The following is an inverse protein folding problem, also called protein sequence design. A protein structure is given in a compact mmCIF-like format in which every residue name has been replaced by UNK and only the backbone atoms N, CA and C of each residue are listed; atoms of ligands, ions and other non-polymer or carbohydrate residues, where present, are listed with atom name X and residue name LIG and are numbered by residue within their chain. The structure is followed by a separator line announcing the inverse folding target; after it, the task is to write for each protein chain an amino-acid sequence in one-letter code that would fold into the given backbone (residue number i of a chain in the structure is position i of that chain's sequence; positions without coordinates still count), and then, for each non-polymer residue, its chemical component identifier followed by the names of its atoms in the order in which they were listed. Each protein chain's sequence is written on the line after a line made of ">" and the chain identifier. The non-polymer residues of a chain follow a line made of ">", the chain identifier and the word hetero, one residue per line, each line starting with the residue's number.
data_IF_565564721617
#
_entry.id   IF_565564721617
#
_cell.length_a   1.000
_cell.length_b   1.000
_cell.length_c   1.000
_cell.angle_alpha   90.00
_cell.angle_beta   90.00
_cell.angle_gamma   90.00
#
_symmetry.space_group_name_H-M   'P 1'
#
loop_
_entity.id
_entity.type
_entity.pdbx_description
1 polymer ?
#
# COMPACT_ATOMS: atom_id res chain seq x y z
N UNK A 1 0.63 -3.66 22.46
CA UNK A 1 0.76 -5.35 22.82
C UNK A 1 1.59 -6.02 21.76
N UNK A 2 2.37 -6.92 22.09
CA UNK A 2 3.16 -6.91 21.76
C UNK A 2 2.56 -7.86 20.07
N UNK A 3 3.44 -8.42 19.22
CA UNK A 3 3.38 -8.38 17.83
C UNK A 3 2.29 -9.85 17.86
N UNK A 4 1.40 -9.77 17.41
CA UNK A 4 0.41 -10.75 17.14
C UNK A 4 -0.05 -10.88 15.54
N UNK A 5 0.11 -11.85 14.79
CA UNK A 5 -0.05 -12.24 13.72
C UNK A 5 -0.86 -13.59 13.93
N UNK A 6 -2.40 -13.61 13.10
CA UNK A 6 -3.26 -14.42 13.15
C UNK A 6 -3.63 -14.44 11.40
N UNK A 7 -3.95 -15.79 11.35
CA UNK A 7 -4.48 -16.08 10.00
C UNK A 7 -6.09 -16.83 9.64
N UNK A 8 -6.41 -16.70 8.41
CA UNK A 8 -7.79 -17.22 8.26
C UNK A 8 -8.21 -17.53 6.63
N UNK A 9 -9.17 -18.12 5.95
CA UNK A 9 -9.54 -18.69 4.63
C UNK A 9 -11.19 -18.21 4.37
N UNK A 10 -11.07 -17.20 5.45
CA UNK A 10 -12.81 -16.59 5.08
C UNK A 10 -12.67 -15.55 4.48
N UNK A 11 -13.61 -14.99 3.24
CA UNK A 11 -13.49 -14.23 2.63
C UNK A 11 -14.99 -13.61 1.61
N UNK A 12 -15.16 -12.68 1.55
CA UNK A 12 -15.80 -11.98 0.58
C UNK A 12 -15.47 -10.96 -0.53
N UNK A 13 -15.91 -11.19 -1.48
CA UNK A 13 -16.06 -10.01 -2.89
C UNK A 13 -15.57 -8.40 -2.21
N UNK A 14 -16.25 -8.16 -1.35
CA UNK A 14 -16.81 -6.64 -0.88
C UNK A 14 -15.61 -6.40 0.50
N UNK A 15 -14.65 -7.30 0.64
CA UNK A 15 -14.24 -7.35 2.30
C UNK A 15 -13.02 -6.60 2.21
N UNK A 16 -13.05 -5.35 2.39
CA UNK A 16 -11.83 -4.41 2.31
C UNK A 16 -10.62 -4.33 3.74
N UNK A 17 -11.20 -5.02 4.62
CA UNK A 17 -10.45 -4.81 6.15
C UNK A 17 -10.88 -6.38 6.89
N UNK A 18 -9.71 -6.70 7.44
CA UNK A 18 -9.69 -7.82 8.41
C UNK A 18 -10.21 -7.28 10.11
N UNK A 19 -9.90 -6.18 10.09
CA UNK A 19 -10.62 -5.67 11.45
C UNK A 19 -11.49 -4.91 11.53
N UNK A 20 -12.79 -5.29 10.44
CA UNK A 20 -13.97 -5.15 10.41
C UNK A 20 -14.89 -5.77 11.04
N UNK A 21 -15.81 -6.08 12.28
CA UNK A 21 -15.87 -6.81 13.22
C UNK A 21 -17.10 -7.74 12.85
N UNK A 22 -17.82 -6.59 12.07
CA UNK A 22 -19.08 -7.33 11.23
C UNK A 22 -18.92 -8.15 10.27
N UNK A 23 -18.01 -8.04 9.46
CA UNK A 23 -17.47 -9.04 8.14
C UNK A 23 -16.34 -9.76 8.89
N UNK A 24 -15.83 -9.68 9.64
CA UNK A 24 -15.13 -10.46 10.66
C UNK A 24 -16.04 -11.98 10.81
N UNK A 25 -17.05 -11.35 11.79
CA UNK A 25 -18.53 -12.92 11.96
C UNK A 25 -18.92 -13.31 10.73
N UNK A 26 -19.13 -12.72 9.65
CA UNK A 26 -20.36 -12.74 9.09
C UNK A 26 -19.22 -13.99 7.74
N UNK A 27 -17.91 -13.44 7.85
CA UNK A 27 -17.20 -13.91 6.57
C UNK A 27 -16.09 -14.76 7.30
N UNK A 28 -15.92 -15.10 8.75
CA UNK A 28 -14.80 -16.00 9.30
C UNK A 28 -13.30 -15.70 8.94
N UNK A 29 -13.06 -14.42 8.75
CA UNK A 29 -11.83 -14.04 8.36
C UNK A 29 -10.78 -14.65 8.26
N UNK A 30 -11.02 -14.61 10.01
CA UNK A 30 -9.65 -15.50 10.76
C UNK A 30 -9.93 -16.17 11.70
N UNK A 31 -8.94 -17.19 11.90
CA UNK A 31 -9.19 -18.32 13.29
C UNK A 31 -8.18 -18.00 14.07
N UNK A 32 -8.70 -18.17 15.48
CA UNK A 32 -7.69 -17.44 16.39
C UNK A 32 -7.20 -18.55 16.52
N UNK A 33 -7.26 -19.65 16.51
CA UNK A 33 -6.05 -21.05 17.15
C UNK A 33 -5.05 -20.96 16.20
N UNK A 34 -4.46 -20.05 14.85
CA UNK A 34 -3.84 -19.76 14.45
C UNK A 34 -2.72 -18.94 14.64
N UNK A 35 -3.12 -17.74 15.67
CA UNK A 35 -2.73 -16.39 16.16
C UNK A 35 -1.03 -16.75 16.34
N UNK A 36 -0.30 -16.41 16.20
CA UNK A 36 1.18 -16.37 16.52
C UNK A 36 1.41 -15.10 17.22
N UNK A 37 1.68 -15.39 18.40
CA UNK A 37 2.06 -13.86 19.73
C UNK A 37 3.73 -13.78 19.67
N UNK A 38 4.07 -12.95 19.78
CA UNK A 38 5.90 -12.65 19.81
C UNK A 38 5.79 -12.27 21.42
N UNK A 39 6.79 -13.75 21.87
CA UNK A 39 7.31 -13.12 22.98
C UNK A 39 8.52 -13.15 23.38
N UNK A 40 8.91 -12.04 23.86
CA UNK A 40 10.32 -11.29 24.23
C UNK A 40 10.84 -11.00 22.96
N UNK A 41 11.99 -11.62 22.00
CA UNK A 41 12.03 -11.54 20.56
C UNK A 41 11.43 -12.94 19.72
N UNK A 42 11.01 -13.32 20.26
CA UNK A 42 10.67 -14.38 19.19
C UNK A 42 9.01 -14.53 18.92
N UNK A 43 9.01 -15.20 17.74
CA UNK A 43 7.49 -15.90 17.46
C UNK A 43 7.85 -17.41 17.13
N UNK A 44 6.43 -18.68 17.32
CA UNK A 44 6.85 -19.80 17.00
C UNK A 44 7.34 -20.33 15.31
N UNK A 45 8.55 -20.57 15.02
CA UNK A 45 8.43 -21.05 13.81
C UNK A 45 8.15 -22.37 13.24
N UNK A 46 8.01 -22.16 12.01
CA UNK A 46 7.26 -23.70 11.50
C UNK A 46 6.28 -23.47 10.66
N UNK A 47 5.46 -24.50 10.58
CA UNK A 47 4.10 -24.78 9.54
C UNK A 47 3.08 -24.44 10.78
N UNK A 48 1.80 -23.55 10.10
CA UNK A 48 0.83 -23.11 10.75
C UNK A 48 -0.24 -23.71 10.20
N UNK A 49 -0.89 -24.70 10.35
CA UNK A 49 -2.04 -25.42 9.40
C UNK A 49 -3.27 -24.11 9.57
N UNK A 50 -4.06 -23.53 8.64
CA UNK A 50 -5.21 -22.87 8.18
C UNK A 50 -6.37 -23.62 7.97
N UNK A 51 -7.39 -24.01 8.43
CA UNK A 51 -8.19 -24.61 8.13
C UNK A 51 -9.41 -24.32 7.31
N UNK A 52 -10.40 -24.48 6.37
CA UNK A 52 -11.09 -24.83 5.75
C UNK A 52 -12.73 -23.96 6.87
N UNK A 53 -13.42 -23.19 6.11
CA UNK A 53 -14.35 -22.50 6.77
C UNK A 53 -15.07 -22.43 6.54
N UNK A 54 -16.81 -22.59 6.65
CA UNK A 54 -17.30 -23.08 6.01
C UNK A 54 -18.94 -21.99 5.49
N UNK A 55 -17.90 -20.74 5.52
CA UNK A 55 -18.84 -19.42 4.16
C UNK A 55 -18.81 -19.51 2.64
N UNK A 56 -19.21 -18.88 2.04
CA UNK A 56 -19.43 -18.69 0.55
C UNK A 56 -17.85 -18.13 0.15
N UNK A 57 -17.22 -18.74 -1.05
CA UNK A 57 -15.94 -18.02 -1.55
C UNK A 57 -14.87 -18.72 -0.50
N UNK A 58 -14.65 -19.72 0.10
CA UNK A 58 -13.91 -20.39 0.87
C UNK A 58 -13.08 -21.32 0.28
N UNK A 59 -12.11 -22.04 0.45
CA UNK A 59 -11.13 -23.00 -0.50
C UNK A 59 -10.92 -23.94 1.22
N UNK A 60 -10.10 -25.20 0.80
CA UNK A 60 -9.67 -26.32 1.67
C UNK A 60 -9.21 -26.06 2.82
N UNK A 61 -8.71 -24.91 2.73
CA UNK A 61 -7.41 -24.24 3.77
C UNK A 61 -5.88 -25.06 3.41
N UNK A 62 -5.34 -24.48 3.76
CA UNK A 62 -3.79 -24.33 3.92
C UNK A 62 -2.82 -24.21 4.86
N UNK A 63 -1.33 -23.60 4.16
CA UNK A 63 -0.24 -24.06 5.57
C UNK A 63 0.49 -22.41 5.30
N UNK A 64 0.78 -21.98 6.40
CA UNK A 64 1.92 -20.66 6.02
C UNK A 64 2.82 -21.34 6.79
N UNK A 65 4.20 -20.62 6.45
CA UNK A 65 5.52 -21.15 6.60
C UNK A 65 5.74 -20.12 7.67
N UNK A 66 6.39 -19.90 8.57
CA UNK A 66 6.45 -19.03 9.75
C UNK A 66 8.10 -19.38 10.21
N UNK A 67 8.53 -18.27 9.57
CA UNK A 67 10.15 -17.96 9.72
C UNK A 67 10.71 -16.48 10.46
N UNK A 68 11.73 -16.53 11.19
CA UNK A 68 12.67 -15.83 11.40
C UNK A 68 13.58 -15.10 10.42
N UNK A 69 14.39 -14.01 10.48
CA UNK A 69 15.68 -14.09 9.56
C UNK A 69 16.37 -13.12 10.97
N UNK A 70 17.37 -13.96 11.11
CA UNK A 70 18.08 -12.82 11.91
C UNK A 70 18.91 -11.47 11.87
N UNK A 71 19.23 -11.59 10.50
CA UNK A 71 19.92 -10.32 9.60
C UNK A 71 19.13 -9.49 9.71
N UNK A 72 17.86 -9.42 9.43
CA UNK A 72 16.86 -8.13 9.27
C UNK A 72 16.17 -8.33 10.72
N UNK A 73 16.13 -8.98 11.58
CA UNK A 73 15.50 -9.16 12.90
C UNK A 73 13.99 -9.18 12.52
N UNK A 74 14.02 -9.48 11.58
CA UNK A 74 12.40 -9.92 11.05
C UNK A 74 11.43 -11.46 10.72
N UNK A 75 10.55 -11.23 10.76
CA UNK A 75 9.26 -12.30 10.63
C UNK A 75 8.81 -12.10 9.12
N UNK A 76 8.97 -13.80 8.62
CA UNK A 76 8.45 -14.28 7.43
C UNK A 76 7.46 -15.05 7.55
N UNK A 77 6.11 -14.70 6.96
CA UNK A 77 4.68 -15.65 6.90
C UNK A 77 4.85 -15.90 5.50
N UNK A 78 5.03 -17.14 4.84
CA UNK A 78 4.92 -17.55 3.42
C UNK A 78 3.69 -18.41 3.27
N UNK A 79 3.15 -18.20 2.42
CA UNK A 79 1.92 -19.42 2.19
C UNK A 79 2.64 -20.18 1.06
N UNK A 80 3.06 -21.23 2.01
CA UNK A 80 3.67 -23.10 1.36
C UNK A 80 2.65 -23.59 0.71
N UNK A 81 1.36 -23.21 0.46
CA UNK A 81 0.40 -24.30 -0.33
C UNK A 81 -0.12 -23.57 -1.19
N UNK A 82 -0.95 -23.85 -2.49
CA UNK A 82 -1.67 -22.98 -3.73
C UNK A 82 -1.87 -21.47 -2.96
N UNK A 83 -2.26 -20.68 -3.85
CA UNK A 83 -2.51 -19.30 -3.58
C UNK A 83 -4.31 -19.06 -3.72
N UNK A 84 -4.75 -18.53 -2.55
CA UNK A 84 -5.74 -18.38 -2.22
C UNK A 84 -6.15 -19.85 -1.19
N UNK A 85 -5.65 -20.65 -0.79
CA UNK A 85 -5.79 -21.42 0.07
C UNK A 85 -5.97 -21.00 1.53
N UNK A 86 -4.42 -20.07 1.49
CA UNK A 86 -4.83 -19.12 2.64
C UNK A 86 -5.28 -17.75 2.27
N UNK A 87 -6.24 -17.17 2.89
CA UNK A 87 -6.41 -15.85 2.14
C UNK A 87 -5.92 -14.60 2.95
N UNK A 88 -5.75 -14.98 4.63
CA UNK A 88 -6.07 -13.60 5.13
C UNK A 88 -4.84 -13.80 6.52
N UNK A 89 -3.68 -12.63 6.35
CA UNK A 89 -2.82 -12.62 7.23
C UNK A 89 -3.11 -11.01 7.96
N UNK A 90 -3.43 -10.99 9.42
CA UNK A 90 -3.63 -9.50 10.10
C UNK A 90 -2.52 -9.71 10.94
N UNK A 91 -1.57 -8.80 11.27
CA UNK A 91 -0.38 -8.48 12.22
C UNK A 91 -0.69 -7.14 12.61
N UNK A 92 -0.72 -7.20 13.96
CA UNK A 92 -1.05 -6.14 15.18
C UNK A 92 0.30 -6.25 15.83
N UNK A 93 0.64 -4.76 16.13
CA UNK A 93 1.72 -4.41 17.24
C UNK A 93 1.55 -2.97 18.02
N UNK A 94 1.52 -2.78 18.95
CA UNK A 94 1.79 -1.47 19.42
C UNK A 94 3.40 -0.97 19.43
N UNK A 95 4.14 -1.26 18.57
CA UNK A 95 5.92 -1.10 18.44
C UNK A 95 5.97 -1.33 16.85
N UNK A 96 7.35 -1.26 16.22
CA UNK A 96 7.41 -0.87 14.78
C UNK A 96 8.40 -2.63 15.09
N UNK A 97 8.14 -2.89 13.96
CA UNK A 97 8.48 -4.70 13.71
C UNK A 97 9.00 -4.75 12.06
N UNK A 98 9.34 -6.07 12.01
CA UNK A 98 10.14 -6.15 10.43
C UNK A 98 9.52 -7.47 10.02
N UNK A 99 8.64 -7.10 9.19
CA UNK A 99 7.69 -8.14 8.98
C UNK A 99 7.26 -8.50 7.25
N UNK A 100 7.32 -9.42 6.88
CA UNK A 100 7.46 -9.90 4.88
C UNK A 100 6.22 -11.07 5.36
N UNK A 101 5.44 -10.47 4.45
CA UNK A 101 4.31 -11.70 3.78
C UNK A 101 4.03 -11.93 2.38
N UNK A 102 4.05 -13.28 2.20
CA UNK A 102 3.89 -13.69 0.57
C UNK A 102 3.10 -14.50 0.10
N UNK A 103 2.40 -14.24 -0.81
CA UNK A 103 1.29 -14.87 -1.65
C UNK A 103 0.15 -15.14 -0.45
N UNK A 104 -0.73 -14.06 -0.23
CA UNK A 104 -1.58 -13.89 0.62
C UNK A 104 -2.68 -13.40 -0.80
N UNK A 105 -3.86 -13.79 -0.28
CA UNK A 105 -5.16 -12.54 -0.80
C UNK A 105 -5.09 -11.58 -0.18
N UNK A 106 -5.16 -11.14 0.96
CA UNK A 106 -5.56 -10.42 1.81
C UNK A 106 -4.33 -10.12 3.04
N UNK A 107 -3.46 -8.65 3.12
CA UNK A 107 -3.02 -8.28 4.01
C UNK A 107 -3.22 -7.28 4.81
N UNK A 108 -3.83 -7.50 6.34
CA UNK A 108 -3.37 -5.85 6.83
C UNK A 108 -2.66 -6.30 7.89
N UNK A 109 -2.49 -5.00 8.29
CA UNK A 109 -0.48 -5.28 9.26
C UNK A 109 -0.68 -3.17 9.97
N UNK A 110 -0.69 -3.60 10.90
CA UNK A 110 -0.97 -2.32 11.97
C UNK A 110 -0.08 -2.20 13.11
N UNK A 111 1.35 -1.54 12.65
CA UNK A 111 2.16 -1.47 13.44
C UNK A 111 2.26 0.11 14.08
N UNK A 112 2.76 0.17 15.43
CA UNK A 112 3.24 1.56 15.82
C UNK A 112 4.56 1.74 16.44
N UNK A 113 4.10 2.54 17.62
CA UNK A 113 6.02 3.54 18.07
C UNK A 113 6.45 3.98 17.25
N UNK A 114 8.10 4.32 17.46
CA UNK A 114 8.30 5.61 16.92
C UNK A 114 9.62 5.14 16.38
N UNK A 115 9.99 3.59 16.62
CA UNK A 115 11.07 2.81 15.71
C UNK A 115 10.57 2.78 14.10
N UNK A 116 11.60 2.58 13.64
CA UNK A 116 11.59 2.09 12.28
C UNK A 116 10.69 0.40 11.83
N UNK A 117 9.95 0.56 11.04
CA UNK A 117 9.63 -0.52 10.62
C UNK A 117 9.83 -1.11 9.46
N UNK A 118 9.88 -2.22 8.92
CA UNK A 118 9.99 -2.86 7.58
C UNK A 118 8.39 -3.90 7.11
N UNK A 119 7.91 -3.30 6.09
CA UNK A 119 6.98 -3.86 5.94
C UNK A 119 6.50 -4.70 4.34
N UNK A 120 7.14 -6.00 3.71
CA UNK A 120 7.10 -6.49 2.69
C UNK A 120 5.97 -6.85 2.40
N UNK A 121 4.47 -6.83 2.05
CA UNK A 121 3.33 -7.50 1.65
C UNK A 121 3.59 -8.24 0.00
N UNK A 122 4.00 -9.24 -0.47
CA UNK A 122 4.60 -9.80 -1.44
C UNK A 122 3.45 -10.50 -2.54
N UNK A 123 2.81 -10.52 -3.47
CA UNK A 123 2.09 -11.07 -3.98
C UNK A 123 0.72 -11.18 -3.19
N UNK A 124 0.17 -10.19 -3.28
CA UNK A 124 -0.64 -9.78 -2.33
C UNK A 124 -2.07 -9.34 -3.51
N UNK A 125 -3.45 -9.40 -3.20
CA UNK A 125 -4.26 -9.00 -4.07
C UNK A 125 -5.11 -7.67 -3.17
N UNK A 126 -4.59 -7.42 -2.02
CA UNK A 126 -5.09 -6.39 -1.32
C UNK A 126 -4.60 -6.16 -0.26
N UNK A 127 -5.00 -5.23 0.37
CA UNK A 127 -4.57 -4.86 1.90
C UNK A 127 -4.39 -3.40 2.52
N UNK A 128 -4.42 -3.23 3.90
CA UNK A 128 -4.27 -2.11 4.51
C UNK A 128 -3.50 -2.37 5.61
N UNK A 129 -1.88 -1.45 5.24
CA UNK A 129 -1.22 -1.23 6.07
C UNK A 129 -0.36 0.18 6.41
N UNK A 130 -0.15 0.09 8.04
CA UNK A 130 -0.26 1.33 8.71
C UNK A 130 0.85 0.78 9.40
N UNK A 131 1.61 2.24 9.93
CA UNK A 131 3.00 1.80 10.70
C UNK A 131 3.27 3.21 11.57
N UNK A 132 4.05 3.86 12.54
CA UNK A 132 4.33 4.37 13.42
C UNK A 132 4.69 6.05 13.15
N UNK A 133 5.33 6.09 13.88
CA UNK A 133 6.00 8.23 14.08
C UNK A 133 7.60 7.68 13.81
N UNK A 134 8.29 6.00 13.05
CA UNK A 134 9.79 6.40 12.87
C UNK A 134 9.76 6.36 11.01
N UNK A 135 11.23 6.07 10.32
CA UNK A 135 11.30 5.78 9.23
C UNK A 135 11.09 4.50 8.61
N UNK A 136 9.79 4.41 8.17
CA UNK A 136 9.09 3.01 7.99
C UNK A 136 9.61 2.74 6.48
N UNK A 137 9.49 1.80 5.91
CA UNK A 137 9.48 0.94 4.50
C UNK A 137 8.94 0.12 4.62
N UNK A 138 7.67 0.30 3.15
CA UNK A 138 6.97 -0.42 3.09
C UNK A 138 6.90 -1.02 1.62
N UNK A 139 7.18 -2.52 1.15
CA UNK A 139 6.88 -2.59 -0.18
C UNK A 139 5.95 -3.73 -0.14
N UNK A 140 5.33 -2.72 -1.49
CA UNK A 140 4.11 -4.05 -1.91
C UNK A 140 4.22 -4.62 -3.28
N UNK A 141 4.13 -6.16 -3.25
CA UNK A 141 3.79 -6.39 -4.87
C UNK A 141 2.52 -6.92 -5.03
N UNK A 142 1.81 -6.59 -6.31
CA UNK A 142 0.72 -6.76 -6.26
C UNK A 142 0.15 -7.93 -7.12
N UNK A 143 -0.46 -8.95 -7.09
CA UNK A 143 -1.39 -9.92 -8.05
C UNK A 143 -2.83 -9.61 -8.08
N UNK A 144 -3.21 -10.45 -9.04
CA UNK A 144 -4.83 -10.11 -8.75
C UNK A 144 -5.36 -11.95 -10.23
N UNK A 145 -5.89 -12.29 -9.41
CA UNK A 145 -6.75 -13.68 -9.81
C UNK A 145 -8.02 -13.36 -10.74
N UNK A 146 -8.73 -12.06 -10.43
CA UNK A 146 -9.83 -11.65 -11.06
C UNK A 146 -10.24 -10.13 -10.72
N UNK A 147 -10.60 -9.16 -11.37
CA UNK A 147 -11.14 -7.89 -11.17
C UNK A 147 -12.38 -8.14 -10.34
N UNK A 148 -13.22 -8.52 -10.30
CA UNK A 148 -14.60 -9.32 -9.76
C UNK A 148 -14.72 -8.79 -8.06
N UNK A 149 -13.44 -9.08 -7.43
CA UNK A 149 -13.31 -8.89 -6.09
C UNK A 149 -12.77 -7.45 -5.72
N UNK A 150 -12.86 -6.31 -4.85
CA UNK A 150 -11.89 -5.62 -4.02
C UNK A 150 -10.36 -5.89 -4.62
N UNK A 151 -9.75 -5.22 -5.31
CA UNK A 151 -8.17 -5.17 -5.31
C UNK A 151 -7.64 -3.80 -4.96
N UNK A 152 -7.36 -3.72 -3.89
CA UNK A 152 -7.03 -2.63 -3.64
C UNK A 152 -5.75 -2.25 -1.98
N UNK A 153 -5.24 -1.76 -1.96
CA UNK A 153 -4.08 -1.30 -0.81
C UNK A 153 -4.67 -0.03 -0.16
N UNK A 154 -4.31 0.24 1.14
CA UNK A 154 -4.48 1.43 1.48
C UNK A 154 -2.92 1.37 2.56
N UNK A 155 -2.51 2.53 2.25
CA UNK A 155 -0.70 2.50 2.87
C UNK A 155 -0.81 3.72 4.01
N UNK A 156 -0.55 3.97 5.23
CA UNK A 156 -0.41 5.22 6.16
C UNK A 156 0.98 4.75 6.82
N UNK A 157 2.04 6.01 6.58
CA UNK A 157 3.29 5.36 7.44
C UNK A 157 3.69 6.69 8.45
N UNK A 158 2.53 7.48 8.39
CA UNK A 158 2.54 7.76 9.76
C UNK A 158 3.77 9.63 9.87
N UNK A 159 4.54 9.43 10.84
CA UNK A 159 5.51 10.38 11.07
C UNK A 159 6.91 9.88 10.46
N UNK A 160 7.53 10.54 10.06
CA UNK A 160 9.17 9.79 9.67
C UNK A 160 9.47 10.33 8.23
N UNK A 161 11.01 10.20 7.40
CA UNK A 161 11.18 10.13 6.32
C UNK A 161 10.95 8.60 5.79
N UNK A 162 9.80 8.05 5.56
CA UNK A 162 9.62 7.04 5.15
C UNK A 162 10.09 6.67 3.30
N UNK A 163 10.05 5.20 3.05
CA UNK A 163 10.27 4.50 1.94
C UNK A 163 8.76 3.79 1.79
N UNK A 164 8.18 3.98 0.25
CA UNK A 164 6.72 3.27 -0.05
C UNK A 164 7.32 2.77 -1.22
N UNK A 165 7.14 1.74 -1.67
CA UNK A 165 7.14 1.83 -3.37
C UNK A 165 6.10 0.15 -3.41
N UNK A 166 5.34 0.48 -4.53
CA UNK A 166 4.45 -0.56 -5.09
C UNK A 166 4.90 -1.27 -6.67
N UNK A 167 4.88 -2.25 -6.56
CA UNK A 167 4.97 -2.89 -7.94
C UNK A 167 4.86 -3.90 -8.45
N UNK A 168 5.07 -4.17 -9.24
CA UNK A 168 4.24 -5.75 -10.49
C UNK A 168 4.53 -6.81 -9.57
N UNK A 169 3.77 -7.70 -8.94
CA UNK A 169 3.77 -9.01 -8.78
C UNK A 169 4.63 -9.77 -9.78
N UNK A 170 5.06 -10.97 -9.33
CA UNK A 170 5.04 -12.04 -9.80
C UNK A 170 3.89 -13.28 -10.16
N UNK A 171 4.17 -13.99 -11.23
CA UNK A 171 2.83 -15.32 -11.24
C UNK A 171 2.75 -15.88 -10.14
N UNK A 172 1.78 -16.71 -9.95
CA UNK A 172 1.63 -17.80 -8.88
C UNK A 172 2.54 -19.04 -8.99
N UNK A 173 3.38 -18.66 -8.18
CA UNK A 173 4.04 -19.64 -8.30
C UNK A 173 3.30 -20.93 -7.01
N UNK A 174 3.76 -22.22 -7.67
CA UNK A 174 2.98 -23.31 -7.09
C UNK A 174 1.53 -23.61 -7.21
N UNK A 175 1.06 -22.63 -7.67
CA UNK A 175 -0.13 -22.86 -9.05
C UNK A 175 -1.51 -22.43 -7.80
N UNK A 176 -2.82 -22.26 -8.18
CA UNK A 176 -4.13 -21.85 -7.50
C UNK A 176 -4.59 -22.84 -6.94
N UNK A 177 -5.38 -22.52 -5.63
CA UNK A 177 -5.84 -23.53 -4.86
C UNK A 177 -7.25 -23.71 -6.23
N UNK A 178 -8.04 -24.95 -5.88
CA UNK A 178 -8.78 -25.45 -6.93
C UNK A 178 -10.23 -24.88 -6.43
N UNK A 179 -11.07 -24.58 -7.82
CA UNK A 179 -12.42 -23.38 -7.44
C UNK A 179 -12.36 -22.14 -7.22
N UNK A 180 -10.92 -21.69 -7.55
CA UNK A 180 -10.53 -20.39 -7.33
C UNK A 180 -10.95 -19.96 -9.03
N UNK A 181 -11.67 -19.10 -8.75
CA UNK A 181 -11.69 -18.29 -10.82
C UNK A 181 -10.56 -17.87 -10.90
N UNK A 182 -9.73 -17.96 -11.99
CA UNK A 182 -8.37 -17.51 -12.42
C UNK A 182 -8.64 -16.77 -13.83
N UNK A 183 -7.88 -16.14 -13.98
CA UNK A 183 -7.58 -15.40 -15.33
C UNK A 183 -6.34 -15.67 -16.29
N UNK A 184 -5.97 -15.20 -17.40
CA UNK A 184 -4.59 -15.46 -17.96
C UNK A 184 -4.03 -16.80 -17.95
N UNK A 185 -5.16 -17.85 -18.33
CA UNK A 185 -4.74 -19.14 -17.80
C UNK A 185 -4.20 -19.81 -16.61
N UNK A 186 -4.37 -19.24 -15.54
CA UNK A 186 -3.96 -19.25 -14.09
C UNK A 186 -2.67 -18.75 -13.92
N UNK A 187 -1.70 -17.71 -14.92
CA UNK A 187 -1.06 -17.10 -14.40
C UNK A 187 -1.13 -15.87 -13.62
N UNK A 188 -2.70 -15.63 -13.15
CA UNK A 188 -3.00 -13.97 -12.51
C UNK A 188 -2.77 -13.36 -13.55
N UNK A 189 -3.18 -11.84 -13.09
CA UNK A 189 -2.53 -10.51 -13.73
C UNK A 189 -1.56 -9.82 -12.26
N UNK A 190 -0.16 -9.55 -13.19
CA UNK A 190 0.67 -9.54 -11.95
C UNK A 190 1.16 -7.60 -12.27
N UNK A 191 0.75 -7.08 -13.38
CA UNK A 191 1.26 -5.63 -13.67
C UNK A 191 0.34 -4.23 -12.99
N UNK A 192 -0.51 -4.94 -12.18
CA UNK A 192 -0.87 -3.99 -11.33
C UNK A 192 -2.69 -3.42 -12.21
N UNK A 193 -2.99 -4.20 -13.15
CA UNK A 193 -4.11 -3.03 -14.04
C UNK A 193 -5.29 -3.60 -13.31
N UNK A 194 -5.52 -4.27 -12.06
CA UNK A 194 -6.67 -4.81 -11.30
C UNK A 194 -7.02 -4.27 -9.75
N UNK A 195 -5.85 -3.58 -9.71
CA UNK A 195 -5.13 -2.53 -8.40
C UNK A 195 -5.65 -1.27 -8.44
N UNK A 196 -6.18 -0.81 -7.48
CA UNK A 196 -5.79 0.59 -6.79
C UNK A 196 -5.22 0.71 -5.23
N UNK A 197 -4.55 1.92 -5.53
CA UNK A 197 -3.64 2.30 -4.11
C UNK A 197 -4.02 3.52 -3.39
N UNK A 198 -4.08 3.36 -2.28
CA UNK A 198 -4.16 4.79 -1.47
C UNK A 198 -2.50 4.70 -0.94
N UNK A 199 -1.93 6.49 -0.88
CA UNK A 199 -1.35 6.04 0.01
C UNK A 199 -1.00 7.60 1.04
N UNK A 200 -0.81 7.46 1.89
CA UNK A 200 -0.68 8.96 3.06
C UNK A 200 0.61 8.74 3.68
N UNK A 201 1.76 9.14 3.41
CA UNK A 201 3.14 9.42 3.67
C UNK A 201 3.33 9.98 5.29
N UNK A 202 2.20 10.90 5.63
CA UNK A 202 2.41 11.89 6.45
C UNK A 202 3.16 13.18 6.70
N UNK A 203 3.95 12.77 7.62
CA UNK A 203 5.08 13.87 8.15
C UNK A 203 6.19 13.39 7.70
N UNK A 204 6.93 14.20 7.16
CA UNK A 204 8.69 14.03 6.91
C UNK A 204 9.09 14.29 5.30
N UNK A 205 10.11 13.48 4.82
CA UNK A 205 10.56 13.73 4.15
C UNK A 205 10.55 12.55 2.94
N UNK A 206 9.21 11.73 2.02
CA UNK A 206 8.94 10.62 2.17
C UNK A 206 9.33 10.52 0.55
N UNK A 207 9.90 8.73 0.24
CA UNK A 207 10.23 8.63 -1.10
C UNK A 207 8.89 7.64 -1.28
N UNK A 208 7.98 8.24 -2.73
CA UNK A 208 7.20 6.95 -3.17
C UNK A 208 7.64 6.39 -4.25
N UNK A 209 7.54 5.11 -4.66
CA UNK A 209 8.25 4.66 -6.14
C UNK A 209 7.09 4.05 -6.88
N UNK A 210 5.68 4.38 -7.20
CA UNK A 210 4.98 3.20 -7.92
C UNK A 210 5.42 3.12 -9.70
N UNK A 211 6.90 3.62 -10.10
CA UNK A 211 6.99 3.41 -11.36
C UNK A 211 7.12 1.49 -11.63
N UNK A 212 7.47 1.18 -10.66
CA UNK A 212 7.59 -0.27 -11.29
C UNK A 212 6.01 -1.19 -11.06
N UNK A 213 4.94 -0.46 -11.35
CA UNK A 213 3.73 -0.96 -12.06
C UNK A 213 2.53 -0.44 -12.69
N UNK A 214 1.91 -0.88 -13.26
CA UNK A 214 0.88 -0.47 -13.94
C UNK A 214 -0.60 -0.50 -13.28
N UNK A 215 -0.70 0.85 -12.24
CA UNK A 215 -1.70 0.41 -11.88
C UNK A 215 -3.04 0.77 -12.30
N UNK A 216 -4.55 0.22 -11.47
CA UNK A 216 -5.65 1.02 -12.83
C UNK A 216 -6.21 2.19 -12.03
N UNK A 217 -5.78 2.56 -10.59
CA UNK A 217 -5.66 4.38 -10.29
C UNK A 217 -4.43 4.21 -8.77
N UNK A 218 -4.31 5.54 -8.70
CA UNK A 218 -3.76 5.81 -7.03
C UNK A 218 -4.34 7.14 -6.67
N UNK A 219 -4.40 7.27 -5.56
CA UNK A 219 -4.40 8.44 -4.66
C UNK A 219 -3.25 8.78 -3.77
N UNK A 220 -2.40 9.66 -3.68
CA UNK A 220 -1.07 9.79 -2.92
C UNK A 220 -0.99 11.25 -2.72
N UNK A 221 -1.03 10.98 -1.49
CA UNK A 221 -0.52 11.96 -0.10
C UNK A 221 0.70 12.26 0.04
N UNK A 222 1.67 13.01 -0.09
CA UNK A 222 3.00 12.67 0.50
C UNK A 222 2.67 12.87 2.00
N UNK A 223 2.22 14.60 2.01
CA UNK A 223 2.06 15.15 3.20
C UNK A 223 2.98 16.18 4.10
N UNK A 224 3.30 16.56 4.35
CA UNK A 224 3.99 17.45 5.74
C UNK A 224 5.59 16.89 5.01
N UNK A 225 6.57 17.80 4.51
CA UNK A 225 7.82 17.82 3.88
C UNK A 225 8.44 18.31 2.92
N UNK A 226 9.24 17.43 2.10
CA UNK A 226 9.91 17.04 1.07
C UNK A 226 9.63 16.16 0.40
N UNK A 227 8.37 15.45 -0.42
CA UNK A 227 8.07 14.50 -1.33
C UNK A 227 8.54 14.24 -2.24
N UNK A 228 8.89 13.20 -2.67
CA UNK A 228 9.64 12.19 -4.05
C UNK A 228 8.88 11.20 -4.49
N UNK A 229 7.97 11.58 -5.42
CA UNK A 229 6.70 10.76 -6.10
C UNK A 229 6.81 10.35 -7.01
N UNK A 230 7.20 8.92 -7.39
CA UNK A 230 6.70 8.58 -8.90
C UNK A 230 5.65 8.14 -9.52
N UNK A 231 5.29 8.21 -10.33
CA UNK A 231 3.82 7.97 -10.60
C UNK A 231 3.83 6.76 -11.33
N UNK A 232 2.41 5.84 -11.02
CA UNK A 232 2.33 4.62 -12.20
C UNK A 232 1.84 4.84 -13.46
N UNK A 233 1.94 3.55 -13.70
CA UNK A 233 1.61 3.60 -15.49
C UNK A 233 -0.01 4.25 -15.46
N UNK A 234 -0.68 4.07 -14.91
CA UNK A 234 -2.09 4.18 -14.45
C UNK A 234 -2.65 5.61 -14.49
N UNK A 235 -4.17 5.94 -13.70
CA UNK A 235 -4.83 7.29 -13.78
C UNK A 235 -4.10 7.29 -12.29
N UNK A 236 -3.42 8.25 -12.07
CA UNK A 236 -2.78 8.94 -10.76
C UNK A 236 -3.63 9.80 -10.24
N UNK A 237 -3.54 10.21 -9.09
CA UNK A 237 -4.30 11.80 -8.05
C UNK A 237 -3.18 11.84 -7.30
N UNK A 238 -2.49 12.85 -7.55
CA UNK A 238 -1.49 13.43 -6.41
C UNK A 238 -2.23 14.37 -5.59
N UNK A 239 -2.28 14.29 -3.95
CA UNK A 239 -3.18 15.56 -3.04
C UNK A 239 -1.82 16.54 -2.71
N UNK A 240 -2.46 17.25 -2.75
CA UNK A 240 -1.46 18.12 -1.74
C UNK A 240 -2.55 19.37 -0.91
N UNK A 241 -2.14 19.69 0.89
CA UNK A 241 -3.13 20.27 1.28
C UNK A 241 -2.21 21.15 1.61
N UNK A 242 -2.56 22.75 1.76
CA UNK A 242 -2.30 23.80 1.65
C UNK A 242 -1.54 23.99 3.02
N UNK A 243 -0.36 24.60 2.84
CA UNK A 243 0.30 24.31 4.41
C UNK A 243 1.28 22.73 4.57
N UNK A 244 1.14 22.14 3.56
CA UNK A 244 2.25 21.03 3.79
C UNK A 244 3.35 21.44 2.80
N UNK A 245 3.44 22.45 1.59
CA UNK A 245 4.60 22.18 0.87
C UNK A 245 5.59 23.08 1.09
N UNK A 246 6.78 22.98 0.54
CA UNK A 246 7.79 23.98 0.81
C UNK A 246 8.01 25.59 -0.29
N UNK A 247 8.63 26.40 0.24
CA UNK A 247 8.09 27.73 -0.15
C UNK A 247 9.87 27.88 -0.92
N UNK A 248 10.07 26.43 -1.61
CA UNK A 248 11.08 26.54 -2.26
C UNK A 248 11.48 25.45 -3.12
N UNK A 249 12.32 25.89 -4.23
CA UNK A 249 12.10 24.51 -5.37
C UNK A 249 13.21 23.17 -5.14
N UNK A 250 13.16 23.21 -3.84
CA UNK A 250 13.58 21.81 -2.71
C UNK A 250 12.09 21.64 -2.10
N UNK A 251 11.47 21.18 -2.74
CA UNK A 251 9.40 21.01 -2.61
C UNK A 251 9.42 19.80 -3.03
N UNK A 252 8.10 19.07 -2.73
CA UNK A 252 7.32 17.91 -3.50
C UNK A 252 7.39 18.20 -5.04
N UNK A 253 7.73 16.87 -5.54
CA UNK A 253 8.65 16.37 -7.08
C UNK A 253 7.25 15.35 -6.81
N UNK A 254 6.61 15.64 -8.39
CA UNK A 254 6.67 14.19 -8.90
C UNK A 254 6.88 13.57 -10.54
N UNK A 255 7.72 12.60 -10.20
CA UNK A 255 8.12 12.17 -11.91
C UNK A 255 6.83 11.56 -12.54
N UNK A 256 7.10 11.35 -13.83
CA UNK A 256 6.30 10.01 -14.52
C UNK A 256 4.71 10.22 -14.87
N UNK A 257 4.35 11.74 -14.32
CA UNK A 257 3.15 12.44 -14.56
C UNK A 257 2.81 12.45 -15.90
N UNK A 258 1.60 11.82 -16.35
CA UNK A 258 1.13 11.33 -18.01
C UNK A 258 -0.31 12.17 -17.60
N UNK A 259 -0.08 13.92 -18.53
CA UNK A 259 -0.54 14.61 -18.62
C UNK A 259 -2.29 14.14 -18.92
N UNK A 260 -2.57 13.55 -19.53
CA UNK A 260 -4.05 12.77 -20.21
C UNK A 260 -4.55 11.90 -19.35
N UNK A 261 -3.95 11.26 -17.77
CA UNK A 261 -4.26 10.57 -17.47
C UNK A 261 -4.58 10.70 -15.88
N UNK A 262 -3.45 11.95 -15.41
CA UNK A 262 -3.37 11.92 -13.79
C UNK A 262 -3.69 13.23 -13.65
N UNK A 263 -3.82 13.34 -12.40
CA UNK A 263 -4.61 14.97 -11.64
C UNK A 263 -3.67 15.09 -10.79
N UNK A 264 -3.37 16.25 -10.12
CA UNK A 264 -3.61 17.03 -8.86
C UNK A 264 -4.66 17.34 -8.30
N UNK A 265 -4.85 17.60 -7.20
CA UNK A 265 -5.92 17.78 -6.45
C UNK A 265 -5.27 18.65 -5.12
N UNK A 266 -5.71 19.82 -4.88
CA UNK A 266 -5.12 21.30 -4.53
C UNK A 266 -6.26 21.47 -3.44
N UNK A 267 -6.00 20.88 -2.37
CA UNK A 267 -6.90 21.03 -0.99
C UNK A 267 -6.76 21.82 -0.25
N UNK A 268 -7.92 22.61 0.33
CA UNK A 268 -8.23 24.01 0.55
C UNK A 268 -7.49 25.16 -0.24
N UNK A 269 -7.54 24.91 -1.28
CA UNK A 269 -7.40 26.21 -2.43
C UNK A 269 -8.91 26.60 -3.24
N UNK A 270 -8.33 27.55 -4.84
CA UNK A 270 -9.10 27.09 -5.24
C UNK A 270 -8.19 27.84 -6.85
N UNK A 271 -8.41 27.35 -8.02
CA UNK A 271 -7.71 27.40 -9.37
C UNK A 271 -7.00 28.59 -9.14
N UNK A 272 -7.66 29.80 -8.70
CA UNK A 272 -6.70 31.29 -9.10
C UNK A 272 -5.86 31.60 -8.24
N UNK A 273 -5.91 30.62 -6.82
CA UNK A 273 -4.83 30.87 -6.48
C UNK A 273 -3.21 30.66 -6.59
N UNK A 274 -3.09 29.92 -7.93
CA UNK A 274 -1.77 29.01 -8.33
C UNK A 274 -1.78 29.40 -9.48
N UNK A 275 0.15 29.94 -9.42
CA UNK A 275 0.64 30.28 -10.23
C UNK A 275 1.36 29.39 -10.96
N UNK A 276 1.31 29.08 -12.51
CA UNK A 276 1.78 27.79 -13.23
C UNK A 276 3.04 28.41 -13.74
N UNK A 277 4.58 27.96 -13.93
CA UNK A 277 5.29 28.69 -14.61
C UNK A 277 6.18 27.45 -14.89
N UNK A 278 7.03 27.36 -16.06
CA UNK A 278 8.07 26.57 -16.24
C UNK A 278 9.47 27.01 -16.22
N UNK A 279 9.99 26.17 -15.94
CA UNK A 279 11.95 25.82 -15.57
C UNK A 279 12.46 24.91 -16.45
N UNK A 280 12.91 24.86 -17.51
CA UNK A 280 13.39 24.25 -18.28
C UNK A 280 12.42 22.97 -19.04
N UNK A 281 12.01 21.86 -18.12
CA UNK A 281 11.39 20.52 -18.97
C UNK A 281 10.20 20.48 -17.52
N UNK A 282 10.45 21.24 -16.27
CA UNK A 282 9.17 20.78 -15.60
C UNK A 282 8.15 22.39 -15.38
N UNK A 283 7.08 21.54 -14.67
CA UNK A 283 6.19 22.36 -14.30
C UNK A 283 6.28 23.14 -12.78
N UNK A 284 5.67 24.21 -12.48
CA UNK A 284 6.75 24.66 -11.20
C UNK A 284 5.06 25.22 -11.22
N UNK A 285 4.36 24.82 -9.53
CA UNK A 285 3.25 25.52 -9.23
C UNK A 285 3.75 26.01 -7.90
N UNK A 286 3.07 27.61 -8.18
CA UNK A 286 3.43 28.37 -6.93
C UNK A 286 2.10 29.11 -6.18
N UNK A 287 1.66 28.62 -4.78
CA UNK A 287 0.51 29.41 -4.26
C UNK A 287 1.43 30.86 -4.28
N UNK A 288 0.01 31.56 -4.89
CA UNK A 288 0.00 32.97 -5.16
C UNK A 288 -1.23 33.74 -4.11
N UNK A 289 -1.51 33.61 -3.26
CA UNK A 289 -2.06 34.31 -2.09
C UNK A 289 -1.47 35.03 -1.36
N UNK A 290 -1.38 36.39 -0.90
CA UNK A 290 -1.08 36.79 0.67
C UNK A 290 -1.13 36.24 1.73
N UNK A 291 -0.24 36.04 2.24
CA UNK A 291 -0.43 35.60 3.97
C UNK A 291 0.79 34.28 3.93
N UNK A 292 0.51 33.21 4.71
CA UNK A 292 1.38 32.47 5.56
C UNK A 292 2.21 31.70 4.43
N UNK A 293 1.25 30.99 3.81
CA UNK A 293 1.34 30.19 2.60
C UNK A 293 1.86 30.36 1.25
N UNK A 294 2.14 31.69 1.24
CA UNK A 294 2.58 32.66 -0.04
C UNK A 294 3.85 31.96 -0.32
N UNK A 295 3.81 31.57 -1.39
CA UNK A 295 5.11 30.86 -2.31
C UNK A 295 5.39 29.34 -2.51
N UNK A 296 4.40 28.69 -1.25
CA UNK A 296 4.35 27.12 -1.70
C UNK A 296 4.26 26.77 -3.04
N UNK A 297 5.17 25.80 -3.10
CA UNK A 297 5.56 24.88 -4.39
C UNK A 297 5.46 23.44 -4.75
N UNK A 298 4.71 23.19 -5.84
CA UNK A 298 5.05 21.36 -6.41
C UNK A 298 5.53 21.43 -7.61
N UNK A 299 6.66 20.58 -7.60
CA UNK A 299 7.24 20.29 -8.94
C UNK A 299 6.58 19.77 -9.84
N UNK A 300 6.33 19.42 -10.56
CA UNK A 300 6.30 18.46 -11.91
C UNK A 300 6.94 18.14 -13.10
N UNK A 301 7.82 17.33 -12.49
CA UNK A 301 8.60 16.53 -13.50
C UNK A 301 9.25 16.27 -14.67
N UNK A 302 9.80 17.01 -15.50
CA UNK A 302 9.86 16.42 -17.20
C UNK A 302 8.58 16.68 -18.02
N UNK A 303 7.73 17.35 -17.49
CA UNK A 303 6.32 17.27 -17.77
C UNK A 303 6.53 19.01 -18.00
N UNK A 304 5.69 19.83 -18.83
CA UNK A 304 5.41 21.09 -19.26
C UNK A 304 3.65 21.13 -19.85
N UNK A 305 2.65 21.17 -18.50
CA UNK A 305 1.58 21.34 -18.17
C UNK A 305 0.62 22.53 -18.46
N UNK A 306 0.08 22.64 -19.36
CA UNK A 306 -0.65 23.64 -19.87
C UNK A 306 -2.51 23.52 -19.78
N UNK A 307 -3.07 24.78 -19.67
CA UNK A 307 -4.36 24.44 -19.07
C UNK A 307 -4.53 23.87 -17.91
N UNK A 308 -5.91 24.00 -17.46
CA UNK A 308 -6.07 24.04 -16.22
C UNK A 308 -6.98 21.63 -15.69
N UNK A 309 -6.59 21.36 -17.04
CA UNK A 309 -7.47 20.14 -17.16
C UNK A 309 -7.11 19.00 -16.10
N UNK A 310 -5.16 19.06 -15.52
CA UNK A 310 -4.59 18.05 -14.99
C UNK A 310 -4.54 18.48 -13.29
N UNK A 311 -5.13 19.17 -12.95
CA UNK A 311 -5.46 20.05 -12.26
C UNK A 311 -7.09 20.10 -11.17
N UNK A 312 -7.24 19.83 -9.93
CA UNK A 312 -8.32 20.24 -9.50
C UNK A 312 -7.97 21.17 -7.89
N UNK A 313 -9.06 22.01 -7.80
CA UNK A 313 -8.46 22.91 -6.30
C UNK A 313 -9.80 23.64 -5.45
#
# INVERSE_FOLDING_TARGET
>A
MALKVTFGNGGAASVSSLTNLVDQEAYKLLTESTAQVKNGSSLDSGVVNVGAVSVPGTGAGGTVDVGYDPSSNGFKFDVSSAWNSVKNALAQSDTSENLIFKDFVQVDVHLGGTGSSTVEVLNAKRGNISTGAGNDTVTVSVISNDKAWVNAFNIDTGAGNDTIVVKAGTAFDGGVAAGTNVVNGGAGVTDGSFTSVKIDAGAGNDSIDLSGVNLASSLVTGGKGIDHIKASGGADTFVFNLGDMAKSLATDTIEGFNVAMDKLKLVGTVLDNWAVSTIDNDTILTYNVTGEHKGEKIVVAGVHLTGSDWFTA
#
